data_IF_336210458122
#
_entry.id   IF_336210458122
#
_cell.length_a   1.000
_cell.length_b   1.000
_cell.length_c   1.000
_cell.angle_alpha   90.00
_cell.angle_beta   90.00
_cell.angle_gamma   90.00
#
_symmetry.space_group_name_H-M   'P 1'
#
loop_
_entity.id
_entity.type
_entity.pdbx_description
1 polymer ?
#
# COMPACT_ATOMS: atom_id res chain seq x y z
N UNK A 1 -61.60 -2.85 -39.37
CA UNK A 1 -61.37 -1.37 -38.16
C UNK A 1 -61.24 -0.21 -39.52
N UNK A 2 -62.00 0.28 -39.86
CA UNK A 2 -62.76 1.38 -39.86
C UNK A 2 -62.11 2.68 -39.27
N UNK A 3 -62.18 3.90 -40.58
CA UNK A 3 -63.08 4.62 -40.25
C UNK A 3 -62.59 5.43 -41.20
N UNK A 4 -62.92 6.20 -42.74
CA UNK A 4 -63.65 7.06 -43.26
C UNK A 4 -63.85 8.68 -42.97
N UNK A 5 -63.48 9.27 -44.32
CA UNK A 5 -64.56 10.01 -44.59
C UNK A 5 -63.78 11.79 -44.29
N UNK A 6 -64.10 12.66 -44.96
CA UNK A 6 -64.56 13.10 -46.43
C UNK A 6 -63.64 14.58 -46.60
N UNK A 7 -63.80 15.11 -47.49
CA UNK A 7 -65.27 16.08 -48.29
C UNK A 7 -64.93 17.09 -47.51
N UNK A 8 -64.10 18.05 -48.81
CA UNK A 8 -65.31 18.48 -49.79
C UNK A 8 -64.61 20.20 -49.45
N UNK A 9 -65.01 20.89 -50.76
CA UNK A 9 -64.46 22.19 -51.45
C UNK A 9 -65.13 23.69 -51.04
N UNK A 10 -64.49 24.70 -51.41
CA UNK A 10 -64.85 26.21 -51.71
C UNK A 10 -63.61 26.68 -51.32
N UNK A 11 -63.43 27.68 -52.28
CA UNK A 11 -63.74 28.84 -53.24
C UNK A 11 -63.32 30.53 -52.89
N UNK A 12 -63.37 31.32 -53.27
CA UNK A 12 -63.42 32.70 -53.36
C UNK A 12 -62.87 33.39 -52.21
N UNK A 13 -61.48 34.24 -52.94
CA UNK A 13 -61.83 35.51 -54.04
C UNK A 13 -61.47 36.99 -52.46
N UNK A 14 -60.53 37.57 -52.57
CA UNK A 14 -60.59 39.05 -52.35
C UNK A 14 -59.18 39.45 -51.62
N UNK A 15 -58.14 40.29 -52.26
CA UNK A 15 -58.58 41.73 -52.61
C UNK A 15 -57.66 42.53 -51.42
N UNK A 16 -56.43 43.26 -51.69
CA UNK A 16 -56.55 44.67 -51.14
C UNK A 16 -55.27 45.10 -50.32
N UNK A 17 -54.45 45.11 -50.74
CA UNK A 17 -53.41 47.07 -49.83
C UNK A 17 -52.95 46.66 -48.86
N UNK A 18 -51.96 46.80 -48.84
CA UNK A 18 -51.33 47.30 -47.22
C UNK A 18 -49.88 47.11 -47.21
N UNK A 19 -48.88 48.19 -47.51
CA UNK A 19 -47.71 48.60 -47.10
C UNK A 19 -46.51 47.84 -46.66
N UNK A 20 -45.17 47.94 -47.40
CA UNK A 20 -43.89 48.22 -46.77
C UNK A 20 -42.80 47.73 -46.57
N UNK A 21 -41.68 47.89 -47.48
CA UNK A 21 -40.30 48.12 -47.12
C UNK A 21 -39.53 46.30 -47.49
N UNK A 22 -39.28 47.06 -48.82
CA UNK A 22 -37.76 46.39 -49.40
C UNK A 22 -36.66 45.29 -48.46
N UNK A 23 -36.31 44.43 -49.46
CA UNK A 23 -34.81 43.58 -48.81
C UNK A 23 -34.07 43.80 -49.93
N UNK A 24 -32.72 44.38 -49.26
CA UNK A 24 -31.95 43.64 -50.22
C UNK A 24 -30.38 44.18 -49.43
N UNK A 25 -29.55 43.74 -48.43
CA UNK A 25 -28.30 43.89 -48.24
C UNK A 25 -27.49 42.59 -48.42
N UNK A 26 -26.82 42.34 -49.64
CA UNK A 26 -26.08 41.60 -49.48
C UNK A 26 -24.53 42.01 -48.74
N UNK A 27 -23.98 41.23 -48.19
CA UNK A 27 -22.64 40.79 -47.82
C UNK A 27 -22.56 40.66 -46.55
N UNK A 28 -22.34 39.16 -46.30
CA UNK A 28 -22.24 38.87 -45.05
C UNK A 28 -21.55 36.84 -45.29
N UNK A 29 -20.68 37.07 -46.01
CA UNK A 29 -19.48 35.79 -46.54
C UNK A 29 -18.73 35.20 -45.87
N UNK A 30 -17.99 37.00 -45.38
CA UNK A 30 -16.64 36.41 -44.94
C UNK A 30 -16.59 36.80 -43.07
N UNK A 31 -17.59 36.68 -42.24
CA UNK A 31 -17.62 36.75 -41.01
C UNK A 31 -17.84 35.34 -40.65
N UNK A 32 -18.95 35.00 -41.26
CA UNK A 32 -18.63 33.07 -40.99
C UNK A 32 -17.71 32.63 -40.95
N UNK A 33 -17.15 32.46 -41.69
CA UNK A 33 -15.80 31.72 -42.86
C UNK A 33 -14.60 32.21 -41.31
N UNK A 34 -14.73 33.13 -40.83
CA UNK A 34 -13.56 33.46 -39.90
C UNK A 34 -14.03 33.11 -38.25
N UNK A 35 -14.76 32.88 -38.24
CA UNK A 35 -15.68 32.28 -36.60
C UNK A 35 -15.53 31.02 -36.96
N UNK A 36 -15.75 30.57 -37.67
CA UNK A 36 -15.60 28.59 -37.97
C UNK A 36 -13.75 28.37 -37.84
N UNK A 37 -12.95 28.97 -38.41
CA UNK A 37 -11.52 28.73 -37.99
C UNK A 37 -11.23 28.94 -37.28
N UNK A 38 -11.89 30.11 -36.24
CA UNK A 38 -11.36 30.14 -34.75
C UNK A 38 -11.84 29.70 -33.75
N UNK A 39 -13.34 28.76 -34.03
CA UNK A 39 -13.71 27.81 -33.08
C UNK A 39 -12.74 26.69 -33.59
N UNK A 40 -11.96 26.00 -34.63
CA UNK A 40 -11.10 24.73 -35.12
C UNK A 40 -9.82 25.18 -33.90
N UNK A 41 -9.58 26.37 -34.01
CA UNK A 41 -8.40 26.12 -33.30
C UNK A 41 -8.37 25.70 -31.57
N UNK A 42 -9.30 26.03 -30.90
CA UNK A 42 -9.66 25.99 -29.78
C UNK A 42 -9.65 24.66 -29.39
N UNK A 43 -10.20 23.62 -30.25
CA UNK A 43 -9.93 22.18 -29.81
C UNK A 43 -8.38 21.00 -30.07
N UNK A 44 -7.96 22.06 -30.40
CA UNK A 44 -6.42 21.50 -30.58
C UNK A 44 -5.25 21.50 -29.44
N UNK A 45 -5.90 21.90 -28.35
CA UNK A 45 -5.00 22.57 -27.24
C UNK A 45 -4.98 21.48 -25.86
N UNK A 46 -5.79 20.35 -26.06
CA UNK A 46 -6.32 19.64 -25.43
C UNK A 46 -5.75 17.89 -24.99
N UNK A 47 -4.44 17.98 -25.68
CA UNK A 47 -4.07 16.61 -24.96
C UNK A 47 -3.32 17.08 -23.81
N UNK A 48 -3.86 16.65 -22.29
CA UNK A 48 -3.06 16.60 -21.19
C UNK A 48 -2.60 14.86 -20.93
N UNK A 49 -1.44 15.05 -20.77
CA UNK A 49 -0.78 13.65 -20.76
C UNK A 49 -1.16 13.05 -19.62
N UNK A 50 -2.34 12.23 -19.46
CA UNK A 50 -2.49 11.94 -18.21
C UNK A 50 -0.99 10.96 -17.39
N UNK A 51 -0.38 12.06 -16.72
CA UNK A 51 1.18 10.86 -15.50
C UNK A 51 0.46 9.76 -15.53
N UNK A 52 1.03 9.23 -15.10
CA UNK A 52 1.28 7.40 -14.69
C UNK A 52 0.65 7.89 -13.30
N UNK A 53 -0.35 6.84 -13.28
CA UNK A 53 -0.62 6.76 -11.54
C UNK A 53 -0.26 6.71 -10.16
N UNK A 54 -0.10 7.81 -9.68
CA UNK A 54 1.13 7.92 -8.25
C UNK A 54 -0.01 6.84 -7.36
N UNK A 55 1.32 5.95 -7.35
CA UNK A 55 1.36 4.81 -6.24
C UNK A 55 1.77 5.22 -5.21
N UNK A 56 0.97 5.81 -4.03
CA UNK A 56 2.14 6.41 -2.29
C UNK A 56 2.77 5.54 -2.00
N UNK A 57 4.37 5.92 -2.20
CA UNK A 57 5.19 4.82 -1.46
C UNK A 57 4.58 4.16 -0.50
N UNK A 58 4.49 2.53 0.09
CA UNK A 58 3.97 1.90 1.36
C UNK A 58 5.40 2.72 2.50
N UNK A 59 4.58 3.18 3.44
CA UNK A 59 5.33 3.03 4.38
C UNK A 59 6.38 2.11 5.07
N UNK A 60 7.87 3.04 5.09
CA UNK A 60 8.83 2.01 6.08
C UNK A 60 8.11 1.37 7.07
N UNK A 61 8.25 0.20 7.66
CA UNK A 61 8.36 -0.40 8.80
C UNK A 61 9.57 -0.23 9.62
N UNK A 62 9.36 0.36 10.64
CA UNK A 62 10.24 1.08 11.84
C UNK A 62 10.45 0.60 12.66
N UNK A 63 9.60 -0.34 13.02
CA UNK A 63 10.15 -1.23 14.36
C UNK A 63 11.15 -2.22 14.66
N UNK A 64 11.55 -2.17 15.73
CA UNK A 64 12.74 -2.52 15.84
C UNK A 64 13.08 -2.91 17.77
N UNK A 65 13.74 -4.26 17.60
CA UNK A 65 13.92 -4.67 18.96
C UNK A 65 15.29 -4.16 19.62
N UNK A 66 15.68 -3.48 20.93
CA UNK A 66 17.39 -3.40 21.56
C UNK A 66 16.94 -4.12 22.51
N UNK A 67 18.21 -4.61 23.22
CA UNK A 67 18.62 -5.06 23.98
C UNK A 67 18.07 -5.93 24.27
N UNK A 68 17.92 -6.93 23.25
CA UNK A 68 17.37 -7.92 23.41
C UNK A 68 18.02 -9.20 24.74
N UNK A 69 17.53 -9.55 25.74
CA UNK A 69 18.11 -10.65 26.38
C UNK A 69 17.19 -12.11 26.51
N UNK A 70 17.47 -12.85 26.66
CA UNK A 70 17.04 -14.35 27.14
C UNK A 70 17.47 -15.36 28.09
N UNK A 71 16.39 -16.23 28.48
CA UNK A 71 16.78 -17.64 29.03
C UNK A 71 16.19 -18.67 28.99
N UNK A 72 16.78 -19.87 29.10
CA UNK A 72 15.40 -21.01 29.39
C UNK A 72 15.17 -21.10 30.43
N UNK A 73 13.36 -21.03 30.10
CA UNK A 73 12.94 -21.58 31.06
C UNK A 73 12.03 -22.68 30.54
N UNK A 74 12.21 -23.75 31.34
CA UNK A 74 11.94 -25.40 30.97
C UNK A 74 12.37 -25.63 29.99
N UNK A 75 11.44 -25.67 28.76
CA UNK A 75 11.42 -26.86 27.40
C UNK A 75 11.19 -25.14 26.76
N UNK A 76 11.55 -23.78 27.16
CA UNK A 76 11.31 -22.74 26.08
C UNK A 76 12.14 -21.71 26.48
N UNK A 77 12.50 -20.80 25.44
CA UNK A 77 13.13 -19.88 25.14
C UNK A 77 12.07 -18.92 26.07
N UNK A 78 13.06 -17.76 26.85
CA UNK A 78 11.66 -17.04 27.16
C UNK A 78 12.60 -15.67 26.77
N UNK A 79 12.46 -14.57 25.77
CA UNK A 79 12.92 -13.42 25.23
C UNK A 79 12.49 -12.32 25.56
N UNK A 80 13.57 -11.03 26.12
CA UNK A 80 12.82 -9.81 26.77
C UNK A 80 14.14 -8.72 25.64
N UNK A 81 12.93 -7.33 25.77
CA UNK A 81 13.78 -6.39 24.98
C UNK A 81 12.99 -5.43 25.08
N UNK A 82 13.61 -4.47 24.43
CA UNK A 82 12.91 -2.64 24.43
C UNK A 82 12.79 -3.12 23.12
N UNK A 83 11.44 -2.63 22.83
CA UNK A 83 10.27 -2.09 21.08
C UNK A 83 10.53 -0.48 20.86
N UNK A 84 11.27 -0.26 19.64
CA UNK A 84 11.41 0.78 19.62
C UNK A 84 11.12 1.45 18.17
N UNK A 85 10.66 2.31 17.84
CA UNK A 85 9.63 2.21 16.47
C UNK A 85 8.45 3.46 16.36
N UNK A 86 8.13 4.19 15.30
CA UNK A 86 6.86 5.10 15.52
C UNK A 86 5.59 4.70 15.55
N UNK A 87 4.81 5.18 16.08
CA UNK A 87 3.29 4.63 16.88
C UNK A 87 2.63 3.88 15.58
N UNK A 88 2.59 3.99 14.35
CA UNK A 88 2.14 3.43 13.21
C UNK A 88 2.80 2.01 12.99
N UNK A 89 4.10 1.92 13.16
CA UNK A 89 4.93 0.44 13.32
C UNK A 89 4.76 -0.40 14.53
N UNK A 90 5.18 0.66 15.75
CA UNK A 90 4.19 -0.50 16.59
C UNK A 90 2.91 -0.78 16.18
N UNK A 91 2.03 -0.36 16.62
CA UNK A 91 0.82 -0.85 15.91
C UNK A 91 0.28 -1.72 15.12
N UNK A 92 1.20 -1.98 13.79
CA UNK A 92 1.12 -2.98 12.89
C UNK A 92 1.63 -4.11 13.18
N UNK A 93 2.93 -4.27 14.47
CA UNK A 93 3.03 -5.77 14.97
C UNK A 93 2.23 -6.71 15.60
N UNK A 94 2.61 -7.76 14.81
CA UNK A 94 1.43 -9.10 14.90
C UNK A 94 2.06 -10.49 15.64
N UNK A 95 3.57 -9.97 15.48
CA UNK A 95 4.30 -11.34 16.04
C UNK A 95 5.77 -10.43 16.08
N UNK A 96 6.66 -11.96 15.94
CA UNK A 96 7.95 -11.69 15.77
C UNK A 96 8.57 -12.85 15.12
N UNK A 97 9.65 -12.85 14.09
CA UNK A 97 10.47 -14.01 13.82
C UNK A 97 11.43 -14.19 14.59
N UNK A 98 11.92 -15.60 15.33
CA UNK A 98 12.86 -15.74 16.09
C UNK A 98 14.04 -16.37 15.02
N UNK A 99 15.01 -16.13 14.88
CA UNK A 99 16.29 -16.38 14.47
C UNK A 99 16.74 -17.28 15.34
N UNK A 100 17.35 -18.96 15.19
CA UNK A 100 18.53 -19.29 16.14
C UNK A 100 19.38 -20.67 15.36
N UNK A 101 20.34 -20.82 16.36
CA UNK A 101 21.30 -21.82 15.31
C UNK A 101 21.83 -22.41 16.53
N UNK A 102 22.17 -23.52 16.68
CA UNK A 102 23.60 -24.20 17.66
C UNK A 102 24.22 -24.94 16.90
N UNK A 103 25.56 -24.87 18.06
CA UNK A 103 26.81 -25.18 17.83
C UNK A 103 26.58 -26.13 19.12
N UNK A 104 27.69 -27.21 18.82
CA UNK A 104 28.61 -28.21 20.08
C UNK A 104 29.32 -27.19 21.08
N UNK A 105 29.23 -28.23 22.19
CA UNK A 105 30.15 -27.35 23.36
C UNK A 105 31.38 -27.25 23.27
N UNK A 106 31.69 -28.63 22.38
CA UNK A 106 33.08 -28.97 21.89
C UNK A 106 33.60 -28.24 21.02
N UNK A 107 32.68 -27.78 19.77
CA UNK A 107 33.29 -26.84 18.75
C UNK A 107 32.17 -25.18 18.36
N UNK A 108 32.35 -24.25 19.38
CA UNK A 108 31.69 -23.10 19.24
C UNK A 108 32.46 -22.05 18.37
N UNK A 109 31.65 -21.34 17.60
CA UNK A 109 31.99 -20.57 16.19
C UNK A 109 33.40 -19.86 17.17
N UNK A 110 34.30 -19.31 16.35
CA UNK A 110 35.47 -18.28 16.98
C UNK A 110 34.80 -16.76 17.53
N UNK A 111 35.17 -16.09 18.46
CA UNK A 111 35.00 -14.85 18.67
C UNK A 111 35.22 -14.09 17.46
N UNK A 112 33.97 -13.37 17.24
CA UNK A 112 34.27 -12.51 15.84
C UNK A 112 33.38 -13.40 14.15
N UNK A 113 33.38 -14.79 14.80
CA UNK A 113 33.26 -15.31 13.36
C UNK A 113 31.73 -15.09 12.86
N UNK A 114 31.66 -14.94 12.07
CA UNK A 114 30.45 -14.91 11.36
C UNK A 114 29.26 -16.09 11.85
N UNK A 115 27.93 -16.05 12.45
CA UNK A 115 26.81 -16.83 12.45
C UNK A 115 26.32 -16.66 11.33
N UNK A 116 25.72 -17.87 10.84
CA UNK A 116 25.21 -18.24 9.76
C UNK A 116 23.46 -18.33 10.35
N UNK A 117 22.41 -17.73 10.40
CA UNK A 117 21.46 -18.04 11.21
C UNK A 117 20.28 -18.86 10.78
N UNK A 118 20.40 -20.29 10.52
CA UNK A 118 19.65 -21.48 9.88
C UNK A 118 18.47 -21.05 9.80
N UNK A 119 18.06 -21.32 11.40
CA UNK A 119 16.91 -21.90 11.96
C UNK A 119 16.13 -20.75 11.88
N UNK A 120 14.47 -20.73 12.04
CA UNK A 120 13.87 -19.77 12.62
C UNK A 120 12.22 -20.35 12.76
N UNK A 121 11.61 -19.27 14.01
CA UNK A 121 10.33 -19.85 14.52
C UNK A 121 9.47 -18.85 14.19
N UNK A 122 8.28 -18.17 13.58
CA UNK A 122 7.31 -17.16 13.70
C UNK A 122 6.51 -17.42 14.88
N UNK A 123 6.11 -16.29 15.89
CA UNK A 123 5.82 -16.52 16.92
C UNK A 123 4.63 -15.05 16.54
N UNK A 124 3.44 -15.56 16.62
CA UNK A 124 1.99 -14.46 16.48
C UNK A 124 1.64 -13.91 17.69
N UNK A 125 1.07 -13.23 17.98
CA UNK A 125 0.07 -12.81 19.20
C UNK A 125 1.00 -11.26 19.31
N UNK A 126 0.85 -10.82 20.46
CA UNK A 126 0.54 -9.53 21.23
C UNK A 126 2.15 -9.85 22.46
N UNK A 127 3.59 -8.97 21.21
CA UNK A 127 4.47 -9.57 21.74
C UNK A 127 5.21 -8.14 22.82
N UNK A 128 4.31 -7.44 22.85
CA UNK A 128 4.11 -5.94 23.29
C UNK A 128 3.58 -5.80 24.45
N UNK A 129 4.38 -5.75 25.69
CA UNK A 129 4.14 -5.45 27.11
C UNK A 129 4.44 -3.93 27.50
N UNK A 130 3.58 -2.72 27.81
CA UNK A 130 4.16 -1.57 28.70
C UNK A 130 5.57 -1.04 27.64
N UNK A 131 5.32 -1.33 26.71
CA UNK A 131 6.68 -0.85 25.88
C UNK A 131 7.95 -1.90 25.32
N UNK A 132 8.03 -3.08 26.39
CA UNK A 132 8.55 -3.84 26.00
C UNK A 132 8.74 -4.88 25.40
N UNK A 133 9.31 -5.77 24.65
CA UNK A 133 9.30 -7.02 23.54
C UNK A 133 9.06 -8.02 24.68
N UNK A 134 7.91 -9.10 25.07
CA UNK A 134 7.99 -10.17 25.39
C UNK A 134 7.99 -11.16 24.61
N UNK A 135 8.27 -12.60 24.97
CA UNK A 135 7.99 -13.58 24.05
C UNK A 135 8.82 -15.13 24.31
N UNK A 136 7.54 -15.73 24.50
CA UNK A 136 8.27 -17.38 25.06
C UNK A 136 7.73 -18.52 23.77
N UNK A 137 9.31 -18.58 23.54
CA UNK A 137 9.03 -19.31 21.81
C UNK A 137 9.39 -20.67 22.80
N UNK A 138 8.38 -21.69 21.73
CA UNK A 138 8.91 -23.42 22.12
C UNK A 138 9.55 -24.07 21.07
N UNK A 139 11.28 -23.98 21.33
CA UNK A 139 12.47 -24.70 20.68
C UNK A 139 13.06 -25.65 21.46
N UNK A 140 13.12 -26.74 20.95
CA UNK A 140 13.86 -27.39 21.16
C UNK A 140 15.42 -27.34 21.79
N UNK A 141 15.47 -27.50 23.22
CA UNK A 141 16.74 -27.26 23.95
C UNK A 141 17.74 -28.33 23.89
N UNK A 142 18.87 -28.03 23.35
CA UNK A 142 19.67 -28.97 22.67
C UNK A 142 21.00 -28.99 23.83
N UNK A 143 21.99 -29.37 23.62
CA UNK A 143 23.33 -29.17 24.02
C UNK A 143 23.76 -28.38 23.71
N UNK A 144 24.55 -27.55 24.03
CA UNK A 144 24.74 -26.29 23.09
C UNK A 144 24.92 -25.06 23.23
N UNK A 145 25.87 -23.91 22.65
CA UNK A 145 25.86 -23.02 22.35
C UNK A 145 24.90 -22.27 21.40
N UNK A 146 23.48 -21.85 22.05
CA UNK A 146 22.45 -21.29 21.16
C UNK A 146 22.74 -19.55 20.84
N UNK A 147 22.74 -19.35 19.63
CA UNK A 147 22.93 -18.01 19.17
C UNK A 147 21.02 -17.87 18.88
N UNK A 148 20.74 -16.42 19.06
CA UNK A 148 19.31 -16.48 19.03
C UNK A 148 19.51 -14.54 18.59
N UNK A 149 18.50 -14.29 17.45
CA UNK A 149 17.98 -13.10 16.84
C UNK A 149 16.94 -13.01 17.03
N UNK A 150 16.07 -11.32 16.73
CA UNK A 150 14.55 -11.17 16.40
C UNK A 150 14.56 -10.79 16.03
N UNK A 151 13.39 -10.39 14.72
CA UNK A 151 12.89 -9.36 14.07
C UNK A 151 11.47 -9.01 14.38
N UNK A 152 11.34 -8.65 14.18
CA UNK A 152 9.35 -8.29 15.19
C UNK A 152 8.97 -8.08 13.12
N UNK A 153 7.56 -8.44 13.20
CA UNK A 153 6.81 -9.01 12.50
C UNK A 153 5.34 -8.34 11.94
N UNK A 154 5.35 -8.02 10.96
CA UNK A 154 3.84 -7.01 10.69
C UNK A 154 2.83 -8.38 10.26
N UNK A 155 1.64 -8.34 9.67
CA UNK A 155 0.83 -9.26 9.45
C UNK A 155 1.00 -9.98 7.97
N UNK A 156 1.59 -8.68 7.26
CA UNK A 156 1.78 -8.97 5.97
C UNK A 156 3.42 -10.34 5.91
N UNK A 157 3.49 -10.49 6.51
CA UNK A 157 5.11 -11.28 6.90
C UNK A 157 6.23 -10.12 6.69
N UNK A 158 5.90 -9.22 6.67
CA UNK A 158 7.53 -7.86 6.58
C UNK A 158 7.71 -7.91 7.96
N UNK A 159 8.98 -7.80 7.60
CA UNK A 159 10.19 -8.10 8.91
C UNK A 159 10.93 -6.40 9.05
N UNK A 160 10.95 -6.11 10.08
CA UNK A 160 11.89 -5.21 10.70
C UNK A 160 12.83 -5.67 10.76
N UNK A 161 14.11 -4.14 11.17
CA UNK A 161 15.17 -4.80 11.30
C UNK A 161 15.60 -6.01 12.39
N UNK A 162 16.70 -6.30 12.61
CA UNK A 162 17.47 -7.47 13.36
C UNK A 162 17.85 -6.94 14.55
N UNK A 163 17.33 -7.55 15.78
CA UNK A 163 18.08 -7.17 16.98
C UNK A 163 19.46 -7.28 16.93
N UNK A 164 19.72 -6.84 17.96
CA UNK A 164 21.35 -7.84 18.84
C UNK A 164 21.06 -9.43 18.61
N UNK A 165 22.02 -9.41 18.53
CA UNK A 165 22.37 -11.23 19.05
C UNK A 165 22.61 -11.70 20.29
N UNK A 166 22.18 -13.09 20.34
CA UNK A 166 22.13 -13.25 22.01
C UNK A 166 22.73 -14.52 21.66
N UNK A 167 23.82 -15.18 23.21
CA UNK A 167 24.62 -16.31 23.32
C UNK A 167 23.98 -16.73 24.00
N UNK A 168 23.59 -18.20 24.44
CA UNK A 168 22.94 -18.93 25.36
C UNK A 168 23.67 -19.98 25.52
N UNK A 169 24.08 -20.55 26.77
CA UNK A 169 24.30 -21.73 26.85
C UNK A 169 23.38 -23.07 27.62
N UNK A 170 23.31 -24.10 27.06
CA UNK A 170 22.56 -25.20 27.52
C UNK A 170 22.89 -26.06 27.35
N UNK A 171 23.45 -27.06 28.61
CA UNK A 171 24.18 -27.76 29.48
C UNK A 171 23.10 -29.29 29.42
N UNK A 172 22.15 -29.07 29.17
CA UNK A 172 20.41 -30.20 29.11
C UNK A 172 20.82 -31.16 28.15
#
# INVERSE_FOLDING_TARGET
>A
MTKNRGQGPGARNQRVEGEIQRPSRRRSSSVACHLFLAFVMIFIIGCGRKGPPFIPAQKPFKAAIHQLRGNWKDESLALEGLIQGDKASLSRITGCRVYYVWYPLAAPPCEGCPVEMKNYRDVAGNIINDGQFQCLVPVFREKGVCFVMVRPMEKDGRLGPESNRIKLISDK
#
